data_IF_352888882785
#
_entry.id   IF_352888882785
#
_cell.length_a   1.000
_cell.length_b   1.000
_cell.length_c   1.000
_cell.angle_alpha   90.00
_cell.angle_beta   90.00
_cell.angle_gamma   90.00
#
_symmetry.space_group_name_H-M   'P 1'
#
loop_
_entity.id
_entity.type
_entity.pdbx_description
1 polymer ?
#
# COMPACT_ATOMS: atom_id res chain seq x y z
N UNK A 1 -26.50 -0.20 3.09
CA UNK A 1 -25.77 -0.09 3.09
C UNK A 1 -24.73 -0.33 2.59
N UNK A 2 -24.47 -0.11 1.22
CA UNK A 2 -22.96 -1.03 -0.05
C UNK A 2 -21.63 -0.87 1.62
N UNK A 3 -21.38 -2.29 1.59
CA UNK A 3 -19.57 -2.25 2.64
C UNK A 3 -18.94 -2.11 1.24
N UNK A 4 -18.07 -0.78 1.32
CA UNK A 4 -17.08 -0.65 0.38
C UNK A 4 -15.32 -1.51 0.84
N UNK A 5 -15.03 -2.91 0.66
CA UNK A 5 -13.73 -3.76 1.09
C UNK A 5 -13.06 -2.99 0.00
N UNK A 6 -11.69 -3.05 0.33
CA UNK A 6 -10.41 -2.49 0.30
C UNK A 6 -9.52 -2.96 0.81
N UNK A 7 -8.37 -2.91 -0.70
CA UNK A 7 -7.11 -3.45 -0.39
C UNK A 7 -6.43 -2.03 0.73
N UNK A 8 -5.31 -1.91 1.32
CA UNK A 8 -4.43 -0.86 1.71
C UNK A 8 -2.92 -1.24 1.70
N UNK A 9 -2.15 -0.27 1.49
CA UNK A 9 -0.66 -0.29 2.11
C UNK A 9 -0.49 0.85 3.14
N UNK A 10 0.19 0.13 4.60
CA UNK A 10 0.24 1.16 5.13
C UNK A 10 1.83 1.29 5.64
N UNK A 11 2.56 2.30 5.84
CA UNK A 11 3.38 2.98 6.32
C UNK A 11 3.68 3.52 7.70
N UNK A 12 2.73 3.34 8.02
CA UNK A 12 2.59 4.23 9.53
C UNK A 12 4.30 3.96 10.27
N UNK A 13 4.53 2.56 10.38
CA UNK A 13 5.63 1.81 10.86
C UNK A 13 7.37 2.51 10.03
N UNK A 14 7.49 3.20 8.85
CA UNK A 14 8.42 3.68 8.13
C UNK A 14 8.38 5.16 8.88
N UNK A 15 9.42 5.61 8.82
CA UNK A 15 9.90 7.02 9.18
C UNK A 15 8.69 7.51 8.13
N UNK A 16 8.40 9.26 8.27
CA UNK A 16 7.74 10.08 8.03
C UNK A 16 7.95 11.37 8.15
N UNK A 17 7.70 12.58 7.47
CA UNK A 17 8.08 13.66 7.94
C UNK A 17 6.46 14.31 8.14
N UNK A 18 5.10 13.44 7.81
CA UNK A 18 3.96 13.74 8.44
C UNK A 18 3.41 13.35 9.80
N UNK A 19 3.76 14.72 10.43
CA UNK A 19 3.60 14.31 12.14
C UNK A 19 1.80 14.19 12.20
N UNK A 20 0.94 14.32 11.80
CA UNK A 20 -0.53 14.15 12.04
C UNK A 20 -0.39 13.14 11.53
N UNK A 21 0.16 12.08 11.22
CA UNK A 21 -0.10 10.34 10.48
C UNK A 21 -1.12 10.36 9.64
N UNK A 22 -1.77 11.70 8.78
CA UNK A 22 -2.95 11.43 7.72
C UNK A 22 -2.71 11.08 6.33
N UNK A 23 -1.55 10.49 5.88
CA UNK A 23 -1.13 10.30 4.70
C UNK A 23 -0.24 9.06 4.90
N UNK A 24 -0.06 7.98 5.97
CA UNK A 24 0.50 7.07 5.87
C UNK A 24 -0.45 5.85 5.27
N UNK A 25 -1.35 5.98 4.93
CA UNK A 25 -2.29 5.10 4.19
C UNK A 25 -2.89 4.97 3.20
N UNK A 26 -2.74 4.40 2.01
CA UNK A 26 -3.42 4.36 0.49
C UNK A 26 -4.10 3.19 0.18
N UNK A 27 -5.55 3.68 0.05
CA UNK A 27 -6.61 2.57 0.08
C UNK A 27 -6.99 2.12 -1.38
N UNK A 28 -7.33 1.14 -1.97
CA UNK A 28 -8.17 0.84 -3.20
C UNK A 28 -9.44 -0.32 -2.64
N UNK A 29 -10.66 0.38 -3.46
CA UNK A 29 -11.18 -0.93 -3.35
C UNK A 29 -11.16 -2.32 -4.09
N UNK A 30 -11.71 -3.37 -3.26
CA UNK A 30 -11.28 -4.71 -3.69
C UNK A 30 -12.17 -5.76 -3.40
N UNK A 31 -12.39 -6.56 -4.39
CA UNK A 31 -13.24 -7.26 -4.65
C UNK A 31 -12.52 -8.49 -3.93
N UNK A 32 -13.48 -8.96 -2.57
CA UNK A 32 -13.52 -9.94 -1.51
C UNK A 32 -13.84 -10.96 -2.31
N UNK A 33 -14.72 -10.79 -2.93
CA UNK A 33 -15.24 -12.44 -3.94
C UNK A 33 -14.44 -13.10 -3.99
N UNK A 34 -13.36 -12.43 -4.53
CA UNK A 34 -11.88 -13.27 -5.12
C UNK A 34 -11.44 -13.46 -3.42
N UNK A 35 -10.69 -14.75 -3.48
CA UNK A 35 -10.43 -15.82 -2.66
C UNK A 35 -8.74 -15.78 -2.77
N UNK A 36 -8.05 -15.60 -3.94
CA UNK A 36 -6.90 -15.87 -3.81
C UNK A 36 -6.63 -14.10 -4.73
N UNK A 37 -5.12 -13.73 -4.20
CA UNK A 37 -4.42 -12.36 -4.78
C UNK A 37 -2.71 -12.89 -5.01
N UNK A 38 -2.66 -12.40 -6.42
CA UNK A 38 -1.55 -12.04 -6.82
C UNK A 38 -0.69 -11.08 -6.62
N UNK A 39 -0.25 -10.89 -5.78
CA UNK A 39 0.72 -9.46 -5.40
C UNK A 39 2.66 -9.69 -6.15
N UNK A 40 3.28 -8.34 -6.64
CA UNK A 40 4.23 -8.51 -7.05
C UNK A 40 4.79 -6.93 -6.48
N UNK A 41 5.34 -7.00 -5.67
CA UNK A 41 6.15 -5.69 -4.85
C UNK A 41 7.49 -5.93 -5.02
N UNK A 42 7.58 -4.06 -5.99
CA UNK A 42 9.04 -3.66 -5.59
C UNK A 42 9.22 -2.87 -4.29
N UNK A 43 10.74 -3.15 -4.09
CA UNK A 43 10.70 -1.72 -3.34
C UNK A 43 12.02 -1.40 -3.30
N UNK A 44 12.15 -0.38 -3.68
CA UNK A 44 13.67 0.48 -3.88
C UNK A 44 13.51 1.48 -2.34
N UNK A 45 15.27 1.69 -2.78
CA UNK A 45 15.45 2.74 -1.51
C UNK A 45 14.58 3.76 -0.88
N UNK A 46 13.50 4.21 -1.52
CA UNK A 46 12.42 5.60 -0.90
C UNK A 46 11.31 4.62 -1.84
N UNK A 47 11.20 3.86 -1.85
CA UNK A 47 9.66 3.65 -2.61
C UNK A 47 9.37 1.97 -2.87
N UNK A 48 7.97 1.86 -2.57
CA UNK A 48 7.53 0.64 -2.48
C UNK A 48 5.83 0.57 -3.33
N UNK A 49 6.36 -1.07 -4.13
CA UNK A 49 5.14 -0.56 -5.21
C UNK A 49 4.64 -1.80 -5.62
N UNK A 50 3.10 -1.80 -5.38
CA UNK A 50 2.45 -2.90 -4.99
C UNK A 50 1.28 -3.15 -6.27
N UNK A 51 1.45 -4.18 -7.29
CA UNK A 51 0.97 -4.59 -7.75
C UNK A 51 0.17 -5.87 -7.63
N UNK A 52 -1.17 -5.50 -7.78
CA UNK A 52 -2.31 -6.56 -7.62
C UNK A 52 -2.94 -7.17 -8.65
N UNK A 53 -2.81 -8.87 -8.94
CA UNK A 53 -3.16 -9.78 -9.65
C UNK A 53 -2.45 -9.19 -11.36
N UNK A 54 -3.45 -8.50 -12.09
CA UNK A 54 -3.31 -8.41 -13.61
C UNK A 54 -3.11 -6.90 -13.62
N UNK A 55 -2.71 -6.06 -12.44
CA UNK A 55 -2.46 -4.40 -12.36
C UNK A 55 -3.70 -3.41 -12.28
N UNK A 56 -4.61 -4.11 -12.40
CA UNK A 56 -6.15 -3.37 -12.03
C UNK A 56 -5.86 -2.37 -10.65
N UNK A 57 -5.08 -2.87 -9.78
CA UNK A 57 -4.91 -2.01 -8.84
C UNK A 57 -3.78 -1.73 -8.66
N UNK A 58 -2.72 -0.83 -8.55
CA UNK A 58 -1.30 -0.53 -8.26
C UNK A 58 -1.43 0.75 -6.68
N UNK A 59 -0.29 0.21 -5.97
CA UNK A 59 -0.37 1.25 -5.06
C UNK A 59 1.62 1.70 -5.37
N UNK A 60 1.47 2.89 -5.36
CA UNK A 60 2.59 3.44 -5.81
C UNK A 60 3.28 4.53 -4.80
N UNK A 61 4.34 4.48 -3.89
CA UNK A 61 4.22 5.23 -2.34
C UNK A 61 5.57 5.61 -2.35
N UNK A 62 5.97 6.62 -2.04
CA UNK A 62 6.93 7.17 -0.99
C UNK A 62 7.04 6.66 0.23
N UNK A 63 8.56 5.95 0.55
CA UNK A 63 8.50 5.43 1.84
C UNK A 63 9.70 5.93 2.75
N UNK A 64 9.94 6.38 3.54
CA UNK A 64 11.43 6.63 4.49
C UNK A 64 11.94 5.98 5.50
N UNK A 65 12.37 4.81 5.23
CA UNK A 65 13.29 3.75 5.89
C UNK A 65 14.26 4.57 6.77
N UNK A 66 14.76 3.93 7.55
CA UNK A 66 15.47 3.92 8.59
C UNK A 66 17.31 4.00 7.74
N UNK A 67 18.14 4.29 7.97
CA UNK A 67 19.45 4.28 7.25
C UNK A 67 20.20 3.04 7.55
N UNK A 68 19.29 1.78 8.53
CA UNK A 68 19.62 0.70 8.68
C UNK A 68 19.25 -0.38 8.21
N UNK A 69 18.07 0.41 7.87
CA UNK A 69 16.68 -0.85 7.19
C UNK A 69 16.91 -1.72 5.94
#
# INVERSE_FOLDING_TARGET
>A
MLHVFYSYVNRAFTGQPDKSGKYVESRAPFDVSKKNVHLKILVDKISIEVFMDDGTIVFFNEIFPELND
#
